data_IF_770900954168
#
_entry.id   IF_770900954168
#
_cell.length_a   1.000
_cell.length_b   1.000
_cell.length_c   1.000
_cell.angle_alpha   90.00
_cell.angle_beta   90.00
_cell.angle_gamma   90.00
#
_symmetry.space_group_name_H-M   'P 1'
#
loop_
_entity.id
_entity.type
_entity.pdbx_description
1 polymer ?
#
# COMPACT_ATOMS: atom_id res chain seq x y z
N UNK A 1 -10.70 -15.05 -7.41
CA UNK A 1 -9.86 -13.95 -8.25
C UNK A 1 -8.66 -13.89 -7.22
N UNK A 2 -7.76 -12.99 -8.56
CA UNK A 2 -6.64 -13.48 -7.72
C UNK A 2 -6.38 -11.66 -7.26
N UNK A 3 -5.99 -11.94 -5.92
CA UNK A 3 -5.57 -10.93 -5.25
C UNK A 3 -4.30 -10.00 -5.74
N UNK A 4 -5.02 -8.37 -5.87
CA UNK A 4 -3.85 -7.57 -6.74
C UNK A 4 -2.62 -7.47 -5.73
N UNK A 5 -1.97 -6.84 -6.50
CA UNK A 5 -0.39 -6.26 -5.53
C UNK A 5 -0.56 -4.96 -4.48
N UNK A 6 -2.35 -4.25 -4.76
CA UNK A 6 -2.70 -3.15 -4.31
C UNK A 6 -3.32 -3.76 -3.26
N UNK A 7 -4.15 -4.78 -3.20
CA UNK A 7 -4.56 -5.66 -2.43
C UNK A 7 -3.87 -6.08 -0.90
N UNK A 8 -2.83 -6.83 -1.55
CA UNK A 8 -1.84 -7.07 -0.94
C UNK A 8 -1.15 -6.13 0.31
N UNK A 9 -0.72 -4.98 -0.61
CA UNK A 9 0.06 -3.85 0.28
C UNK A 9 -1.43 -3.38 1.57
N UNK A 10 -2.12 -3.06 0.70
CA UNK A 10 -3.83 -2.76 2.08
C UNK A 10 -3.93 -3.21 3.17
N UNK A 11 -3.91 -4.84 2.86
CA UNK A 11 -4.04 -6.20 4.26
C UNK A 11 -2.70 -5.96 4.92
N UNK A 12 -1.72 -6.07 4.09
CA UNK A 12 0.04 -5.79 4.83
C UNK A 12 -0.37 -4.60 5.48
N UNK A 13 -0.16 -3.65 5.68
CA UNK A 13 -0.57 -2.49 6.23
C UNK A 13 -1.60 -2.35 7.28
N UNK A 14 -2.41 -2.73 7.28
CA UNK A 14 -3.39 -2.80 8.28
C UNK A 14 -3.46 -3.56 9.24
N UNK A 15 -2.35 -5.53 8.95
CA UNK A 15 -1.45 -5.88 10.00
C UNK A 15 -0.51 -4.99 10.84
N UNK A 16 -0.04 -4.60 10.14
CA UNK A 16 1.22 -4.06 10.73
C UNK A 16 0.35 -2.90 11.34
N UNK A 17 -0.28 -1.49 10.92
CA UNK A 17 -0.92 -0.73 12.30
C UNK A 17 -1.32 -2.00 13.15
N UNK A 18 -2.32 -2.48 13.17
CA UNK A 18 -2.75 -3.66 14.47
C UNK A 18 -1.58 -3.58 15.61
N UNK A 19 -0.64 -4.50 14.48
CA UNK A 19 0.77 -4.95 15.43
C UNK A 19 1.00 -3.56 16.13
N UNK A 20 1.17 -2.57 15.78
CA UNK A 20 1.72 -0.86 16.64
C UNK A 20 0.39 -1.06 17.61
N UNK A 21 -0.49 -0.71 17.49
CA UNK A 21 -1.83 -0.95 18.53
C UNK A 21 -1.87 -2.11 19.61
N UNK A 22 -1.56 -2.94 18.84
CA UNK A 22 -0.81 -3.96 20.12
C UNK A 22 -0.03 -3.88 20.98
N UNK A 23 0.83 -3.11 20.65
CA UNK A 23 2.14 -2.96 21.27
C UNK A 23 1.78 -1.92 22.11
N UNK A 24 1.12 -0.96 21.55
CA UNK A 24 1.10 0.55 22.28
C UNK A 24 -0.05 0.38 22.90
N UNK A 25 -1.22 -0.53 23.30
CA UNK A 25 -1.96 -0.96 24.52
C UNK A 25 -1.24 -1.80 25.33
N UNK A 26 -0.32 -2.28 25.29
CA UNK A 26 0.10 -3.02 26.34
C UNK A 26 -0.29 -4.28 26.21
N UNK A 27 -0.68 -5.07 25.50
CA UNK A 27 -1.29 -6.41 25.58
C UNK A 27 -0.13 -7.14 25.71
N UNK A 28 -0.72 -8.49 25.66
CA UNK A 28 0.74 -9.89 26.02
C UNK A 28 1.66 -10.09 24.73
N UNK A 29 2.93 -10.50 25.99
CA UNK A 29 4.17 -9.94 24.62
C UNK A 29 4.05 -11.24 23.51
N UNK A 30 3.51 -12.17 23.74
CA UNK A 30 3.10 -13.07 22.77
C UNK A 30 2.28 -12.97 21.89
N UNK A 31 1.46 -12.30 21.64
CA UNK A 31 0.27 -12.06 21.02
C UNK A 31 1.19 -10.98 19.81
N UNK A 32 1.70 -9.78 20.34
CA UNK A 32 2.61 -8.60 19.79
C UNK A 32 3.33 -9.79 19.03
N UNK A 33 4.25 -10.58 19.69
CA UNK A 33 5.62 -11.41 18.62
C UNK A 33 4.97 -11.85 17.74
N UNK A 34 3.72 -13.08 17.26
CA UNK A 34 3.55 -13.88 16.82
C UNK A 34 3.15 -12.78 15.95
N UNK A 35 2.12 -11.72 15.79
CA UNK A 35 1.74 -11.04 14.91
C UNK A 35 2.55 -10.08 13.98
N UNK A 36 3.30 -9.88 14.86
CA UNK A 36 4.83 -8.96 14.35
C UNK A 36 5.61 -9.69 13.28
N UNK A 37 5.68 -11.01 13.76
CA UNK A 37 6.51 -12.41 12.97
C UNK A 37 6.02 -12.65 11.86
N UNK A 38 4.63 -12.67 11.81
CA UNK A 38 3.53 -12.92 10.62
C UNK A 38 3.35 -11.77 9.63
N UNK A 39 3.82 -10.33 10.27
CA UNK A 39 3.40 -9.11 9.57
C UNK A 39 4.88 -8.93 9.01
N UNK A 40 5.98 -9.32 9.09
CA UNK A 40 7.06 -9.34 8.46
C UNK A 40 7.26 -10.32 7.63
N UNK A 41 6.77 -11.57 7.38
CA UNK A 41 6.49 -12.62 6.46
C UNK A 41 5.64 -11.91 5.75
N UNK A 42 4.47 -11.48 5.56
CA UNK A 42 3.40 -10.56 4.88
C UNK A 42 3.92 -9.82 4.17
N UNK A 43 4.84 -8.68 4.61
CA UNK A 43 5.40 -7.45 3.91
C UNK A 43 6.37 -8.39 2.87
N UNK A 44 7.30 -9.09 3.35
CA UNK A 44 8.31 -9.76 2.24
C UNK A 44 7.70 -10.57 1.00
N UNK A 45 6.32 -11.16 1.56
CA UNK A 45 5.20 -11.80 0.45
C UNK A 45 4.29 -10.57 -0.43
N UNK A 46 4.18 -9.52 0.20
CA UNK A 46 3.57 -8.28 -0.65
C UNK A 46 4.96 -7.77 -1.38
N UNK A 47 6.44 -7.66 -0.94
CA UNK A 47 7.04 -7.03 -1.87
C UNK A 47 7.51 -7.74 -2.64
N UNK A 48 7.56 -9.20 -2.96
CA UNK A 48 7.20 -10.19 -3.98
C UNK A 48 6.71 -10.13 -5.08
N UNK A 49 5.38 -10.04 -4.50
CA UNK A 49 4.03 -9.62 -5.11
C UNK A 49 4.24 -7.94 -6.07
N UNK A 50 4.17 -7.68 -5.34
CA UNK A 50 4.33 -5.68 -5.98
C UNK A 50 5.15 -5.88 -7.05
N UNK A 51 6.52 -6.44 -6.96
CA UNK A 51 7.60 -6.81 -7.69
C UNK A 51 7.66 -7.24 -9.59
N UNK A 52 6.39 -8.22 -8.79
CA UNK A 52 6.15 -9.22 -10.00
C UNK A 52 4.43 -9.06 -10.68
N UNK A 53 3.96 -7.97 -10.11
CA UNK A 53 2.77 -7.51 -10.71
C UNK A 53 3.04 -6.69 -12.05
N UNK A 54 2.54 -6.80 -13.16
CA UNK A 54 2.04 -6.19 -14.46
C UNK A 54 0.77 -5.40 -13.97
N UNK A 55 1.60 -4.27 -13.11
CA UNK A 55 0.29 -3.30 -13.02
C UNK A 55 0.61 -1.94 -14.47
N UNK A 56 -0.11 -1.70 -14.90
CA UNK A 56 -0.22 -0.53 -15.87
C UNK A 56 -1.34 0.47 -15.22
N UNK A 57 -1.34 1.34 -15.37
CA UNK A 57 -1.93 2.55 -15.16
C UNK A 57 -1.97 3.76 -16.55
N UNK A 58 -3.44 4.06 -16.30
CA UNK A 58 -3.19 5.34 -17.44
C UNK A 58 -2.54 6.67 -16.80
N UNK A 59 -2.62 6.78 -15.71
CA UNK A 59 -2.07 7.68 -15.01
C UNK A 59 -0.49 8.65 -15.21
N UNK A 60 -0.18 9.84 -15.32
CA UNK A 60 1.05 10.23 -16.12
C UNK A 60 1.92 10.78 -14.91
N UNK A 61 2.97 11.28 -14.86
CA UNK A 61 3.41 11.86 -14.11
C UNK A 61 3.53 13.40 -13.77
N UNK A 62 2.80 13.90 -15.27
CA UNK A 62 1.79 14.87 -15.36
C UNK A 62 0.46 15.66 -15.13
N UNK A 63 -0.14 13.96 -14.88
CA UNK A 63 -1.56 14.15 -14.00
C UNK A 63 -1.53 14.74 -12.63
N UNK A 64 0.30 14.63 -11.91
CA UNK A 64 0.56 15.15 -10.67
C UNK A 64 -0.73 15.42 -9.19
N UNK A 65 -1.39 16.12 -9.85
CA UNK A 65 -2.60 15.89 -8.93
C UNK A 65 -4.03 15.80 -9.55
N UNK A 66 -4.44 15.18 -9.41
CA UNK A 66 -6.22 14.82 -9.94
C UNK A 66 -6.65 15.91 -9.59
N UNK A 67 -6.73 16.32 -8.55
CA UNK A 67 -7.43 17.16 -7.72
C UNK A 67 -6.91 18.63 -7.55
N UNK A 68 -5.73 19.26 -8.50
CA UNK A 68 -5.37 20.68 -8.74
C UNK A 68 -5.12 20.82 -10.36
N UNK A 69 -6.08 21.01 -11.06
CA UNK A 69 -6.07 21.13 -12.39
C UNK A 69 -5.10 22.60 -12.72
N UNK A 70 -4.87 22.99 -11.62
CA UNK A 70 -3.66 24.64 -11.94
C UNK A 70 -2.64 23.93 -11.71
N UNK A 71 -2.02 22.70 -11.08
CA UNK A 71 -0.76 22.30 -10.82
C UNK A 71 -0.53 21.18 -12.31
N UNK A 72 -0.92 20.37 -12.62
CA UNK A 72 -1.10 19.30 -13.91
C UNK A 72 -1.10 20.09 -15.11
N UNK A 73 -1.10 19.65 -15.93
CA UNK A 73 -0.90 19.95 -17.70
C UNK A 73 -2.61 20.52 -17.87
N UNK A 74 -2.52 21.89 -18.20
CA UNK A 74 -3.75 22.23 -18.30
C UNK A 74 -3.50 21.81 -19.82
N UNK A 75 -4.67 20.82 -20.52
CA UNK A 75 -4.67 20.64 -21.64
C UNK A 75 -5.50 21.78 -22.47
N UNK A 76 -4.36 23.00 -22.74
CA UNK A 76 -4.69 24.08 -23.38
C UNK A 76 -4.25 23.90 -24.86
N UNK A 77 -5.54 22.80 -25.40
CA UNK A 77 -5.12 22.52 -26.60
C UNK A 77 -6.17 23.85 -27.19
N UNK A 78 -5.61 24.78 -27.99
CA UNK A 78 -5.60 25.60 -28.61
C UNK A 78 -5.96 25.05 -30.13
N UNK A 79 -7.63 25.48 -31.03
CA UNK A 79 -8.77 24.95 -31.62
C UNK A 79 -9.19 23.51 -31.75
#
# INVERSE_FOLDING_TARGET
MKISAMQWIFITTTLLITVTIFATMNLAFSWVFYATVLGQVALVVTVIKVLKDDYTTTKTFDDFYEDRPDLGRSDTSTN
#
